data_IF_658088920065
#
_entry.id   IF_658088920065
#
_cell.length_a   1.000
_cell.length_b   1.000
_cell.length_c   1.000
_cell.angle_alpha   90.00
_cell.angle_beta   90.00
_cell.angle_gamma   90.00
#
_symmetry.space_group_name_H-M   'P 1'
#
loop_
_entity.id
_entity.type
_entity.pdbx_description
1 polymer ?
#
# COMPACT_ATOMS: atom_id res chain seq x y z
N UNK A 1 -50.58 -14.11 -6.87
CA UNK A 1 -49.27 -15.39 -7.62
C UNK A 1 -48.46 -15.69 -6.34
N UNK A 2 -47.74 -16.77 -5.86
CA UNK A 2 -46.79 -16.92 -5.23
C UNK A 2 -45.48 -17.02 -6.05
N UNK A 3 -44.64 -16.00 -5.42
CA UNK A 3 -43.34 -16.08 -6.42
C UNK A 3 -42.59 -17.64 -6.81
N UNK A 4 -42.02 -18.16 -7.75
CA UNK A 4 -41.50 -19.30 -7.83
C UNK A 4 -40.09 -19.21 -6.87
N UNK A 5 -40.49 -20.65 -5.97
CA UNK A 5 -39.91 -20.81 -4.80
C UNK A 5 -38.50 -21.52 -5.72
N UNK A 6 -37.25 -20.54 -5.17
CA UNK A 6 -35.85 -20.53 -5.87
C UNK A 6 -35.22 -21.99 -5.75
N UNK A 7 -34.94 -22.26 -6.45
CA UNK A 7 -34.23 -23.82 -6.28
C UNK A 7 -33.20 -23.89 -5.24
N UNK A 8 -33.74 -25.05 -4.24
CA UNK A 8 -32.78 -25.13 -3.14
C UNK A 8 -31.45 -25.63 -3.32
N UNK A 9 -30.37 -25.56 -2.72
CA UNK A 9 -28.99 -25.58 -3.24
C UNK A 9 -29.06 -27.34 -2.24
N UNK A 10 -28.54 -28.24 -2.74
CA UNK A 10 -28.23 -29.53 -1.94
C UNK A 10 -27.49 -29.56 -0.78
N UNK A 11 -27.00 -30.19 0.84
CA UNK A 11 -26.35 -29.71 1.46
C UNK A 11 -25.26 -30.25 0.68
N UNK A 12 -25.14 -31.46 0.06
CA UNK A 12 -23.32 -31.83 -0.17
C UNK A 12 -22.53 -30.51 -1.00
N UNK A 13 -23.64 -29.66 -1.49
CA UNK A 13 -22.97 -28.33 -2.09
C UNK A 13 -22.79 -27.49 -1.33
N UNK A 14 -23.52 -27.46 -0.44
CA UNK A 14 -23.45 -26.51 0.80
C UNK A 14 -22.27 -26.94 1.50
N UNK A 15 -21.72 -27.86 1.85
CA UNK A 15 -21.01 -28.50 2.32
C UNK A 15 -19.17 -28.36 1.53
N UNK A 16 -19.70 -28.49 -0.07
CA UNK A 16 -18.18 -28.45 -0.63
C UNK A 16 -17.65 -27.32 -0.24
N UNK A 17 -19.08 -26.02 -0.34
CA UNK A 17 -18.34 -24.26 -0.11
C UNK A 17 -17.60 -24.52 0.73
N UNK A 18 -18.34 -24.91 1.76
CA UNK A 18 -17.80 -25.33 3.20
C UNK A 18 -16.61 -25.21 3.01
N UNK A 19 -16.10 -26.42 2.65
CA UNK A 19 -14.90 -27.12 2.67
C UNK A 19 -13.65 -25.67 2.05
N UNK A 20 -14.52 -25.70 0.73
CA UNK A 20 -13.51 -24.57 -0.13
C UNK A 20 -13.44 -23.52 0.74
N UNK A 21 -13.70 -23.07 1.33
CA UNK A 21 -13.72 -21.95 2.07
C UNK A 21 -12.90 -22.25 3.20
N UNK A 22 -12.73 -23.14 3.47
CA UNK A 22 -11.49 -23.83 4.55
C UNK A 22 -10.54 -24.03 3.84
N UNK A 23 -10.29 -24.70 2.77
CA UNK A 23 -9.55 -24.74 2.01
C UNK A 23 -8.29 -23.64 1.42
N UNK A 24 -9.01 -22.48 1.36
CA UNK A 24 -8.44 -21.62 1.20
C UNK A 24 -8.04 -20.46 2.17
N UNK A 25 -8.74 -20.83 3.10
CA UNK A 25 -8.18 -20.31 4.64
C UNK A 25 -7.27 -20.83 5.14
N UNK A 26 -6.66 -21.90 4.62
CA UNK A 26 -5.50 -22.69 5.07
C UNK A 26 -4.26 -22.14 3.95
N UNK A 27 -4.65 -21.73 3.14
CA UNK A 27 -3.58 -21.58 2.17
C UNK A 27 -3.46 -19.63 1.67
N UNK A 28 -2.03 -19.31 2.07
CA UNK A 28 -2.01 -17.62 1.60
C UNK A 28 -1.84 -17.24 0.25
N UNK A 29 -1.31 -18.06 -0.57
CA UNK A 29 -1.41 -18.28 -2.04
C UNK A 29 -2.68 -17.79 -2.99
N UNK A 30 -3.56 -18.73 -2.41
CA UNK A 30 -5.13 -18.66 -2.76
C UNK A 30 -5.60 -17.27 -2.77
N UNK A 31 -6.40 -16.86 -3.82
CA UNK A 31 -7.33 -15.54 -4.12
C UNK A 31 -8.72 -15.92 -2.97
N UNK A 32 -8.66 -15.20 -2.17
CA UNK A 32 -10.17 -14.99 -1.41
C UNK A 32 -11.44 -14.19 -2.12
N UNK A 33 -11.86 -15.22 -3.28
CA UNK A 33 -13.05 -14.85 -4.47
C UNK A 33 -14.26 -16.14 -3.98
N UNK A 34 -15.41 -15.38 -4.19
CA UNK A 34 -16.26 -16.82 -4.77
C UNK A 34 -15.90 -16.87 -6.09
N UNK A 35 -15.30 -16.47 -6.91
CA UNK A 35 -14.60 -17.42 -8.38
C UNK A 35 -13.67 -18.32 -8.03
N UNK A 36 -12.87 -18.29 -6.94
CA UNK A 36 -12.19 -19.32 -6.04
C UNK A 36 -12.63 -20.47 -5.79
N UNK A 37 -13.58 -20.38 -4.85
CA UNK A 37 -14.43 -21.05 -4.42
C UNK A 37 -15.13 -22.52 -5.80
N UNK A 38 -15.88 -21.14 -6.79
CA UNK A 38 -16.06 -22.16 -8.18
C UNK A 38 -15.44 -23.16 -8.46
N UNK A 39 -13.95 -22.67 -8.64
CA UNK A 39 -12.41 -23.52 -9.41
C UNK A 39 -12.34 -24.49 -8.35
N UNK A 40 -12.08 -24.52 -7.38
CA UNK A 40 -12.34 -25.63 -6.27
C UNK A 40 -13.33 -26.53 -6.12
N UNK A 41 -14.61 -26.13 -6.37
CA UNK A 41 -15.68 -27.07 -6.11
C UNK A 41 -16.16 -28.12 -7.34
N UNK A 42 -15.76 -27.01 -8.57
CA UNK A 42 -16.34 -27.42 -10.00
C UNK A 42 -18.14 -26.78 -9.84
N UNK A 43 -18.15 -25.90 -9.29
CA UNK A 43 -19.66 -25.88 -9.30
C UNK A 43 -19.72 -24.40 -9.99
N UNK A 44 -20.74 -24.52 -10.76
CA UNK A 44 -21.34 -23.22 -11.72
C UNK A 44 -21.51 -21.95 -10.41
N UNK A 45 -20.91 -20.82 -10.97
CA UNK A 45 -21.56 -19.62 -10.17
C UNK A 45 -22.92 -19.53 -9.94
N UNK A 46 -23.69 -19.73 -10.42
CA UNK A 46 -25.19 -19.65 -10.47
C UNK A 46 -25.56 -20.85 -9.08
N UNK A 47 -24.90 -21.82 -8.82
CA UNK A 47 -24.96 -22.98 -7.48
C UNK A 47 -24.22 -22.18 -6.59
N UNK A 48 -23.16 -21.66 -6.82
CA UNK A 48 -22.24 -20.35 -5.39
C UNK A 48 -23.15 -19.44 -4.90
N UNK A 49 -23.45 -18.42 -5.98
CA UNK A 49 -24.70 -17.88 -5.68
C UNK A 49 -25.78 -18.02 -4.75
N UNK A 50 -26.74 -19.29 -5.37
CA UNK A 50 -27.66 -19.68 -4.65
C UNK A 50 -27.68 -20.01 -3.36
N UNK A 51 -26.60 -20.77 -2.85
CA UNK A 51 -25.87 -21.52 -1.59
C UNK A 51 -25.00 -20.05 -0.90
N UNK A 52 -24.97 -19.18 -1.32
CA UNK A 52 -24.80 -17.92 -0.33
C UNK A 52 -26.02 -17.33 0.23
N UNK A 53 -26.94 -17.06 -0.59
CA UNK A 53 -28.19 -16.63 -0.85
C UNK A 53 -29.25 -17.68 0.42
N UNK A 54 -28.88 -18.71 0.04
CA UNK A 54 -30.04 -19.58 0.77
C UNK A 54 -29.36 -19.77 2.15
N UNK A 55 -28.28 -19.54 2.83
CA UNK A 55 -27.18 -19.54 3.82
C UNK A 55 -27.49 -18.10 4.67
N UNK A 56 -28.21 -17.53 3.87
CA UNK A 56 -28.56 -15.91 4.46
C UNK A 56 -29.55 -16.23 4.64
N UNK A 57 -30.77 -16.67 4.26
CA UNK A 57 -32.09 -16.83 4.43
C UNK A 57 -32.76 -17.70 5.36
N UNK A 58 -32.15 -19.20 5.07
CA UNK A 58 -32.54 -20.55 6.30
C UNK A 58 -31.61 -20.02 7.31
N UNK A 59 -30.62 -19.39 7.90
CA UNK A 59 -29.88 -19.27 8.80
C UNK A 59 -28.84 -20.85 9.04
N UNK A 60 -28.50 -21.09 7.88
CA UNK A 60 -27.48 -22.62 7.50
C UNK A 60 -26.67 -23.06 8.35
N UNK A 61 -26.83 -24.05 9.10
CA UNK A 61 -25.67 -24.78 10.00
C UNK A 61 -24.01 -24.72 9.40
N UNK A 62 -23.76 -24.60 8.46
CA UNK A 62 -22.98 -23.71 7.35
C UNK A 62 -21.86 -22.87 7.68
N UNK A 63 -23.01 -21.55 7.67
CA UNK A 63 -22.57 -20.23 8.22
C UNK A 63 -21.58 -19.79 7.09
N UNK A 64 -21.92 -19.88 5.67
CA UNK A 64 -21.27 -19.52 4.76
C UNK A 64 -20.93 -18.24 4.57
N UNK A 65 -21.75 -17.05 5.04
CA UNK A 65 -21.79 -16.06 4.88
C UNK A 65 -20.65 -15.31 5.98
N UNK A 66 -20.83 -15.84 7.12
CA UNK A 66 -19.73 -15.25 8.27
C UNK A 66 -18.72 -15.44 7.97
N UNK A 67 -18.75 -17.21 7.09
CA UNK A 67 -17.14 -17.64 7.16
C UNK A 67 -16.55 -16.90 5.99
N UNK A 68 -17.05 -16.62 5.31
CA UNK A 68 -16.62 -15.79 3.71
C UNK A 68 -16.00 -14.83 4.32
N UNK A 69 -16.95 -13.79 4.93
CA UNK A 69 -16.61 -12.63 5.44
C UNK A 69 -15.41 -12.57 6.36
N UNK A 70 -15.02 -12.87 6.88
CA UNK A 70 -14.24 -13.71 8.20
C UNK A 70 -13.26 -13.91 6.80
N UNK A 71 -13.19 -14.42 6.16
CA UNK A 71 -12.11 -14.86 5.45
C UNK A 71 -11.49 -13.78 4.45
N UNK A 72 -11.96 -12.85 4.25
CA UNK A 72 -12.04 -11.40 3.30
C UNK A 72 -11.90 -10.35 4.22
N UNK A 73 -11.67 -10.49 5.84
CA UNK A 73 -11.93 -8.94 6.89
C UNK A 73 -10.37 -8.61 6.26
N UNK A 74 -9.03 -9.17 6.15
CA UNK A 74 -8.27 -8.60 6.21
C UNK A 74 -7.75 -8.04 4.54
N UNK A 75 -8.70 -8.40 4.23
CA UNK A 75 -8.18 -8.40 2.22
C UNK A 75 -9.13 -7.30 1.73
N UNK A 76 -8.84 -6.08 0.92
CA UNK A 76 -9.77 -5.76 0.34
C UNK A 76 -9.85 -5.71 -0.90
N UNK A 77 -9.67 -6.84 -1.71
CA UNK A 77 -9.78 -7.01 -3.12
C UNK A 77 -10.33 -8.60 -3.95
N UNK A 78 -10.01 -9.27 -2.36
CA UNK A 78 -9.73 -10.58 -2.41
C UNK A 78 -8.79 -11.12 -3.07
N UNK A 79 -7.64 -10.27 -3.16
CA UNK A 79 -6.13 -11.15 -3.40
C UNK A 79 -6.15 -11.91 -2.57
N UNK A 80 -4.62 -12.62 -3.10
CA UNK A 80 -4.18 -13.46 -1.78
C UNK A 80 -3.83 -12.88 -1.03
N UNK A 81 -3.49 -13.41 0.49
CA UNK A 81 -2.60 -12.54 1.44
C UNK A 81 -1.12 -12.08 1.18
N UNK A 82 -0.45 -13.20 0.79
CA UNK A 82 0.45 -12.50 -0.18
C UNK A 82 0.43 -11.61 -0.66
N UNK A 83 -0.48 -11.33 -2.00
CA UNK A 83 -0.40 -10.53 -3.35
C UNK A 83 -1.20 -9.11 -2.03
N UNK A 84 -1.42 -8.73 -1.37
CA UNK A 84 -1.88 -8.10 -0.55
C UNK A 84 -0.66 -7.34 0.50
N UNK A 85 0.13 -8.56 0.96
CA UNK A 85 1.61 -8.28 1.52
C UNK A 85 2.25 -7.09 0.81
N UNK A 86 2.20 -7.74 -0.65
CA UNK A 86 3.36 -7.23 -1.78
C UNK A 86 2.71 -5.79 -1.87
N UNK A 87 1.70 -6.28 -2.08
CA UNK A 87 1.29 -4.42 -2.25
C UNK A 87 1.67 -3.60 -1.22
N UNK A 88 1.43 -3.88 -0.03
CA UNK A 88 1.65 -2.79 1.34
C UNK A 88 3.07 -2.69 1.12
N UNK A 89 3.97 -3.44 0.83
CA UNK A 89 5.46 -3.47 0.88
C UNK A 89 5.83 -2.49 -0.11
N UNK A 90 5.06 -2.57 -1.56
CA UNK A 90 5.43 -1.58 -2.65
C UNK A 90 5.02 -0.49 -2.21
N UNK A 91 4.17 -0.05 -1.77
CA UNK A 91 3.58 1.29 -0.85
C UNK A 91 4.99 1.78 -0.10
N UNK A 92 4.85 0.85 0.91
CA UNK A 92 5.55 1.11 2.42
C UNK A 92 6.99 1.71 1.49
N UNK A 93 7.62 1.21 0.19
CA UNK A 93 8.93 1.23 -0.16
C UNK A 93 8.43 2.85 -0.91
N UNK A 94 7.92 2.78 -1.81
CA UNK A 94 7.57 3.78 -2.81
C UNK A 94 7.71 5.07 -1.88
N UNK A 95 7.12 5.03 -0.15
CA UNK A 95 6.54 6.45 0.55
C UNK A 95 8.06 6.85 1.39
N UNK A 96 8.72 5.28 1.81
CA UNK A 96 10.10 5.62 2.14
C UNK A 96 11.20 6.37 1.16
N UNK A 97 10.97 6.17 -0.27
CA UNK A 97 12.00 6.84 -1.54
C UNK A 97 11.29 7.85 -1.25
N UNK A 98 10.07 8.27 -0.80
CA UNK A 98 9.48 9.66 -1.11
C UNK A 98 10.61 10.37 -0.05
N UNK A 99 9.86 9.98 1.32
CA UNK A 99 11.19 10.59 2.25
C UNK A 99 12.79 10.48 2.24
N UNK A 100 13.44 10.18 1.66
CA UNK A 100 14.18 9.73 1.26
C UNK A 100 15.46 11.20 0.67
N UNK A 101 14.02 10.92 -0.92
CA UNK A 101 14.35 11.93 -1.77
C UNK A 101 14.20 13.45 -0.58
N UNK A 102 13.04 13.72 0.14
CA UNK A 102 12.79 14.40 0.88
C UNK A 102 13.92 15.59 1.36
N UNK A 103 14.38 14.50 2.37
CA UNK A 103 15.28 14.62 3.10
C UNK A 103 16.87 14.91 3.04
N UNK A 104 17.19 14.12 1.54
CA UNK A 104 18.48 14.77 0.56
C UNK A 104 18.31 16.31 0.25
N UNK A 105 16.90 16.73 -0.41
CA UNK A 105 16.20 17.97 -0.99
C UNK A 105 16.65 18.74 0.21
N UNK A 106 16.57 18.32 1.24
CA UNK A 106 16.38 19.79 2.23
C UNK A 106 18.24 19.81 3.23
N UNK A 107 18.85 18.44 2.82
CA UNK A 107 20.22 18.92 3.22
C UNK A 107 21.05 19.93 1.94
N UNK A 108 20.39 19.87 0.99
CA UNK A 108 21.51 20.36 -0.28
C UNK A 108 21.21 21.75 -0.01
N UNK A 109 19.87 21.80 0.36
CA UNK A 109 18.90 23.73 0.72
C UNK A 109 19.87 23.73 1.80
N UNK A 110 19.74 23.15 2.47
CA UNK A 110 20.88 23.85 3.90
C UNK A 110 22.13 23.67 3.63
N UNK A 111 22.96 23.23 2.94
CA UNK A 111 24.18 23.51 2.35
C UNK A 111 24.14 24.54 1.44
N UNK A 112 23.48 25.05 0.48
CA UNK A 112 23.25 25.65 -0.34
C UNK A 112 23.55 27.04 0.85
N UNK A 113 22.23 27.35 1.18
CA UNK A 113 22.41 28.48 2.45
C UNK A 113 23.80 28.89 2.99
N UNK A 114 24.37 27.51 3.87
CA UNK A 114 25.54 27.49 4.45
C UNK A 114 26.88 28.06 3.54
N UNK A 115 26.76 27.81 2.73
CA UNK A 115 27.58 28.47 1.25
C UNK A 115 27.96 29.57 1.34
N UNK A 116 26.27 30.09 1.03
CA UNK A 116 26.16 31.30 0.47
C UNK A 116 26.56 32.53 1.78
N UNK A 117 25.85 31.75 3.11
CA UNK A 117 26.36 32.96 4.08
C UNK A 117 27.82 33.08 4.07
N UNK A 118 28.32 32.08 4.01
CA UNK A 118 29.88 31.89 3.58
C UNK A 118 30.38 33.04 2.95
N UNK A 119 29.92 32.86 1.34
CA UNK A 119 30.60 33.79 0.44
C UNK A 119 30.06 34.95 1.03
N UNK A 120 29.59 35.29 1.71
CA UNK A 120 28.64 37.24 1.87
C UNK A 120 29.74 37.38 3.14
N UNK A 121 29.84 36.69 4.30
CA UNK A 121 30.67 36.45 5.19
C UNK A 121 32.34 36.88 4.86
N UNK A 122 32.58 36.48 3.63
CA UNK A 122 34.24 36.30 3.40
C UNK A 122 34.46 37.87 2.30
N UNK A 123 33.33 38.33 1.84
CA UNK A 123 33.14 39.56 0.80
C UNK A 123 33.28 40.41 1.48
N UNK A 124 32.60 40.68 3.16
CA UNK A 124 32.02 41.30 3.62
C UNK A 124 33.74 41.98 4.47
N UNK A 125 34.44 41.13 4.10
CA UNK A 125 35.72 41.53 5.11
C UNK A 125 36.85 42.81 4.07
N UNK A 126 36.85 43.79 4.91
CA UNK A 126 37.29 44.91 3.53
C UNK A 126 38.94 44.64 3.73
N UNK A 127 39.06 44.54 2.02
CA UNK A 127 40.12 44.97 1.56
C UNK A 127 41.27 45.99 1.99
N UNK A 128 42.20 45.97 3.40
CA UNK A 128 42.81 46.85 3.81
C UNK A 128 43.84 47.35 2.35
N UNK A 129 42.85 48.10 1.51
CA UNK A 129 43.70 49.21 0.50
C UNK A 129 45.33 49.85 1.24
N UNK A 130 45.92 48.99 1.32
CA UNK A 130 47.56 49.71 2.00
C UNK A 130 48.01 50.87 0.76
N UNK A 131 47.31 51.68 0.89
CA UNK A 131 47.93 53.01 -0.11
C UNK A 131 49.00 53.81 0.42
N UNK A 132 50.60 52.78 0.10
CA UNK A 132 51.50 53.84 0.52
C UNK A 132 52.03 55.00 -0.01
N UNK A 133 51.17 56.02 0.37
CA UNK A 133 52.01 57.39 -0.29
C UNK A 133 53.10 57.43 -0.08
N UNK A 134 54.30 57.28 -1.27
CA UNK A 134 55.66 57.68 -1.37
C UNK A 134 55.65 59.17 -1.08
N UNK A 135 56.00 59.70 -0.31
CA UNK A 135 56.22 60.97 -0.22
C UNK A 135 57.98 61.46 -0.79
N UNK A 136 58.03 61.78 -2.11
CA UNK A 136 59.08 62.74 -2.70
C UNK A 136 59.82 63.14 -2.01
N UNK A 137 61.03 63.00 -0.94
CA UNK A 137 61.56 63.79 -0.57
C UNK A 137 62.43 65.34 -1.09
N UNK A 138 61.70 65.97 -0.12
CA UNK A 138 62.45 67.01 -0.87
C UNK A 138 63.89 67.43 -0.69
N UNK A 139 64.59 68.16 -2.09
CA UNK A 139 65.78 68.03 -2.20
C UNK A 139 66.53 69.64 -1.04
N UNK A 140 67.33 69.53 -0.51
CA UNK A 140 68.12 70.55 -0.20
C UNK A 140 69.62 70.86 -0.27
N UNK A 141 69.91 72.09 -0.45
CA UNK A 141 71.09 72.37 -1.24
C UNK A 141 72.77 72.18 -0.95
#
# INVERSE_FOLDING_TARGET
MPSPTRKRVSDAVMRAIADAISTIGASSDMPRTKRQIEAITGRSHDAVARAFVQDRTENSAYRLNSRFAQLTENVTRGDSLNDAAVRSDRQTIAELRQKNRDLHNQLDRFAIALFARHRDTVSERPQIELVTRIGRGRRTD
#
